data_IF_738865412661
#
_entry.id   IF_738865412661
#
_cell.length_a   1.000
_cell.length_b   1.000
_cell.length_c   1.000
_cell.angle_alpha   90.00
_cell.angle_beta   90.00
_cell.angle_gamma   90.00
#
_symmetry.space_group_name_H-M   'P 1'
#
loop_
_entity.id
_entity.type
_entity.pdbx_description
1 polymer ?
#
# COMPACT_ATOMS: atom_id res chain seq x y z
N UNK A 1 -5.02 33.34 -28.39
CA UNK A 1 -4.37 32.67 -26.95
C UNK A 1 -4.87 31.31 -27.11
N UNK A 2 -3.80 30.25 -27.57
CA UNK A 2 -3.86 28.83 -27.92
C UNK A 2 -4.34 27.30 -26.91
N UNK A 3 -6.22 27.44 -26.82
CA UNK A 3 -6.35 26.60 -26.86
C UNK A 3 -5.23 25.45 -26.86
N UNK A 4 -4.61 24.54 -25.95
CA UNK A 4 -4.10 23.32 -26.71
C UNK A 4 -5.00 22.30 -26.50
N UNK A 5 -4.99 21.54 -28.07
CA UNK A 5 -5.86 20.15 -27.77
C UNK A 5 -5.49 19.09 -26.66
N UNK A 6 -5.71 18.90 -25.77
CA UNK A 6 -5.80 17.65 -25.40
C UNK A 6 -6.23 16.67 -25.64
N UNK A 7 -5.31 16.10 -26.31
CA UNK A 7 -5.35 14.91 -27.13
C UNK A 7 -6.23 13.42 -26.81
N UNK A 8 -7.46 13.41 -26.64
CA UNK A 8 -8.12 12.22 -26.19
C UNK A 8 -7.65 10.97 -26.97
N UNK A 9 -6.17 10.82 -27.03
CA UNK A 9 -5.91 8.97 -26.86
C UNK A 9 -6.12 7.94 -26.01
N UNK A 10 -6.69 6.95 -26.44
CA UNK A 10 -6.86 6.25 -24.73
C UNK A 10 -5.29 6.16 -24.83
N UNK A 11 -4.76 6.06 -23.67
CA UNK A 11 -3.36 6.01 -22.82
C UNK A 11 -2.81 4.65 -23.37
N UNK A 12 -2.61 4.58 -24.36
CA UNK A 12 -1.66 3.09 -24.79
C UNK A 12 -0.89 2.51 -23.57
N UNK A 13 -0.99 1.78 -22.99
CA UNK A 13 -0.16 0.53 -22.31
C UNK A 13 1.23 1.18 -22.50
N UNK A 14 1.83 1.90 -21.53
CA UNK A 14 3.30 1.68 -21.88
C UNK A 14 4.16 0.28 -21.97
N UNK A 15 5.02 0.17 -23.14
CA UNK A 15 5.38 -0.88 -23.49
C UNK A 15 6.77 -1.35 -22.97
N UNK A 16 6.97 -2.63 -22.84
CA UNK A 16 8.77 -2.76 -22.67
C UNK A 16 9.49 -3.44 -23.32
N UNK A 17 10.33 -3.50 -23.94
CA UNK A 17 11.43 -4.41 -24.77
C UNK A 17 10.82 -6.19 -24.34
N UNK A 18 10.43 -6.45 -25.51
CA UNK A 18 10.24 -8.17 -25.58
C UNK A 18 11.61 -8.96 -24.51
N UNK A 19 12.76 -8.56 -25.02
CA UNK A 19 14.74 -9.21 -24.44
C UNK A 19 13.20 -9.38 -22.42
N UNK A 20 13.73 -10.52 -22.25
CA UNK A 20 13.83 -11.40 -20.94
C UNK A 20 15.03 -11.77 -20.35
N UNK A 21 16.19 -11.77 -20.92
CA UNK A 21 17.35 -12.36 -20.97
C UNK A 21 17.90 -12.18 -18.94
N UNK A 22 17.34 -10.80 -18.85
CA UNK A 22 18.55 -10.63 -17.52
C UNK A 22 17.20 -10.92 -16.80
N UNK A 23 16.38 -10.55 -16.81
CA UNK A 23 14.68 -11.70 -15.78
C UNK A 23 14.94 -12.90 -15.62
N UNK A 24 15.66 -14.05 -17.01
CA UNK A 24 15.32 -15.02 -17.13
C UNK A 24 16.72 -15.71 -16.27
N UNK A 25 18.04 -14.72 -16.37
CA UNK A 25 19.25 -15.42 -15.46
C UNK A 25 19.10 -15.03 -14.22
N UNK A 26 18.71 -14.13 -13.56
CA UNK A 26 17.66 -13.78 -12.50
C UNK A 26 17.17 -14.58 -11.83
N UNK A 27 16.09 -15.26 -12.57
CA UNK A 27 15.02 -16.08 -11.90
C UNK A 27 15.73 -17.39 -12.20
N UNK A 28 16.55 -18.22 -12.65
CA UNK A 28 17.39 -18.97 -12.72
C UNK A 28 18.67 -19.31 -11.48
N UNK A 29 19.24 -17.61 -11.33
CA UNK A 29 19.96 -17.66 -10.22
C UNK A 29 19.68 -18.08 -8.50
N UNK A 30 18.25 -16.75 -8.38
CA UNK A 30 17.09 -17.75 -7.57
C UNK A 30 16.48 -18.48 -7.45
N UNK A 31 16.07 -19.24 -8.16
CA UNK A 31 15.68 -20.65 -8.05
C UNK A 31 16.82 -21.65 -7.30
N UNK A 32 18.02 -21.47 -8.46
CA UNK A 32 19.41 -22.43 -7.92
C UNK A 32 19.41 -21.78 -6.30
N UNK A 33 19.61 -21.03 -5.89
CA UNK A 33 20.12 -20.42 -4.62
C UNK A 33 18.96 -21.38 -3.78
N UNK A 34 17.87 -21.75 -3.99
CA UNK A 34 16.34 -22.11 -3.24
C UNK A 34 16.47 -23.73 -3.02
N UNK A 35 16.99 -24.17 -4.26
CA UNK A 35 17.19 -25.71 -4.54
C UNK A 35 18.46 -26.41 -3.89
N UNK A 36 19.85 -25.33 -3.66
CA UNK A 36 21.02 -25.71 -3.23
C UNK A 36 20.92 -25.64 -1.47
N UNK A 37 20.36 -24.57 -0.78
CA UNK A 37 20.09 -24.51 0.02
C UNK A 37 18.78 -25.23 0.69
N UNK A 38 17.94 -26.28 0.18
CA UNK A 38 16.65 -27.14 0.35
C UNK A 38 15.71 -25.67 1.46
N UNK A 39 15.64 -24.85 0.88
CA UNK A 39 15.06 -23.44 0.48
C UNK A 39 13.46 -23.44 0.28
N UNK A 40 12.18 -23.70 0.81
CA UNK A 40 10.68 -23.69 -0.12
C UNK A 40 10.77 -22.10 0.02
N UNK A 41 10.66 -21.81 -1.37
CA UNK A 41 9.92 -20.52 -1.78
C UNK A 41 8.84 -19.46 -0.92
N UNK A 42 7.99 -20.38 -0.98
CA UNK A 42 6.71 -20.37 0.27
C UNK A 42 6.34 -21.23 1.30
N UNK A 43 5.59 -20.86 2.08
CA UNK A 43 4.97 -22.06 3.43
C UNK A 43 6.01 -21.84 4.33
N UNK A 44 6.58 -20.71 4.12
CA UNK A 44 8.29 -20.19 5.71
C UNK A 44 7.03 -20.30 7.05
N UNK A 45 7.63 -21.21 7.88
CA UNK A 45 6.60 -21.03 8.76
C UNK A 45 7.36 -19.98 9.83
N UNK A 46 8.19 -19.13 9.79
CA UNK A 46 8.79 -18.02 10.50
C UNK A 46 7.53 -16.99 9.96
N UNK A 47 6.68 -17.28 8.47
CA UNK A 47 6.27 -15.83 8.41
C UNK A 47 4.80 -16.19 9.11
N UNK A 48 4.00 -17.48 9.30
CA UNK A 48 3.11 -17.87 9.75
C UNK A 48 3.19 -17.24 11.48
N UNK A 49 4.47 -17.52 12.02
CA UNK A 49 4.88 -16.98 13.28
C UNK A 49 4.86 -15.42 13.52
N UNK A 50 5.05 -14.64 12.26
CA UNK A 50 5.07 -13.20 12.47
C UNK A 50 4.16 -12.80 12.13
N UNK A 51 2.49 -13.35 11.34
CA UNK A 51 1.33 -13.47 11.54
C UNK A 51 0.78 -13.48 12.56
N UNK A 52 0.81 -14.59 13.73
CA UNK A 52 0.15 -14.76 15.19
C UNK A 52 0.99 -13.32 15.67
N UNK A 53 2.13 -13.58 15.88
CA UNK A 53 2.78 -12.21 16.98
C UNK A 53 2.01 -10.82 16.04
N UNK A 54 2.01 -10.34 15.33
CA UNK A 54 1.36 -9.12 14.71
C UNK A 54 -0.01 -8.88 14.94
N UNK A 55 -1.40 -10.69 14.59
CA UNK A 55 -2.31 -9.96 14.93
C UNK A 55 -2.64 -10.48 16.35
N UNK A 56 -2.04 -10.88 17.01
CA UNK A 56 -1.88 -11.23 18.52
C UNK A 56 -1.60 -9.81 19.23
N UNK A 57 -0.48 -9.00 18.66
CA UNK A 57 -0.57 -7.36 18.70
C UNK A 57 -1.49 -6.90 18.82
N UNK A 58 -1.99 -6.56 17.76
CA UNK A 58 -3.61 -5.78 17.35
C UNK A 58 -4.85 -6.30 18.23
N UNK A 59 -4.54 -7.39 18.19
CA UNK A 59 -6.23 -7.51 19.28
C UNK A 59 -5.83 -7.56 20.63
N UNK A 60 -4.80 -7.93 20.88
CA UNK A 60 -4.11 -7.95 22.30
C UNK A 60 -3.93 -6.12 22.67
N UNK A 61 -3.34 -5.11 22.21
CA UNK A 61 -3.53 -3.92 22.18
C UNK A 61 -4.93 -3.67 22.27
N UNK A 62 -5.87 -3.80 21.00
CA UNK A 62 -7.38 -3.20 20.93
C UNK A 62 -7.89 -3.72 22.19
N UNK A 63 -7.67 -5.02 23.00
CA UNK A 63 -8.41 -5.48 24.13
C UNK A 63 -8.06 -4.54 25.27
N UNK A 64 -6.61 -4.76 25.45
CA UNK A 64 -6.00 -3.63 26.68
C UNK A 64 -6.75 -1.93 26.87
N UNK A 65 -6.52 -1.21 25.24
CA UNK A 65 -7.34 -0.57 25.64
C UNK A 65 -8.64 -0.46 25.58
N UNK A 66 -9.52 -1.47 25.64
CA UNK A 66 -10.93 -1.61 25.72
C UNK A 66 -10.93 -2.04 27.43
N UNK A 67 -10.56 -3.03 27.89
CA UNK A 67 -10.72 -3.84 28.99
C UNK A 67 -9.45 -3.18 29.89
N UNK A 68 -8.19 -2.63 29.94
CA UNK A 68 -7.38 -2.71 31.10
C UNK A 68 -7.88 -1.34 31.48
N UNK A 69 -6.90 -1.09 32.74
CA UNK A 69 -6.88 0.05 33.70
C UNK A 69 -7.63 1.18 32.96
N UNK A 70 -8.62 2.04 34.02
CA UNK A 70 -9.02 3.02 33.15
C UNK A 70 -7.83 4.68 33.36
N UNK A 71 -6.75 4.33 32.86
CA UNK A 71 -5.95 5.19 32.90
C UNK A 71 -5.62 5.93 31.72
N UNK A 72 -5.54 7.54 31.64
CA UNK A 72 -5.64 8.37 30.26
C UNK A 72 -4.29 7.62 29.21
N UNK A 73 -3.43 8.07 30.21
CA UNK A 73 -1.92 7.96 29.48
C UNK A 73 -1.75 6.41 28.97
N UNK A 74 -2.04 5.44 29.63
CA UNK A 74 -1.67 4.23 29.28
C UNK A 74 -2.67 3.42 28.20
N UNK A 75 -4.02 4.43 28.06
CA UNK A 75 -5.21 3.81 26.39
C UNK A 75 -4.37 4.71 25.63
N UNK A 76 -4.20 6.04 25.69
CA UNK A 76 -3.30 6.96 24.67
C UNK A 76 -1.75 6.37 24.11
N UNK A 77 -0.84 5.58 24.58
CA UNK A 77 -0.22 4.51 24.58
C UNK A 77 -0.31 3.61 23.47
N UNK A 78 -1.59 2.95 24.27
CA UNK A 78 -1.81 1.64 23.56
C UNK A 78 -2.70 1.97 22.22
N UNK A 79 -3.13 3.22 22.13
CA UNK A 79 -3.80 3.49 20.98
C UNK A 79 -2.63 3.77 19.80
N UNK A 80 -1.56 4.30 19.90
CA UNK A 80 0.04 4.26 19.45
C UNK A 80 0.22 3.11 18.96
N UNK A 81 0.66 2.61 20.30
CA UNK A 81 0.72 0.51 20.07
C UNK A 81 0.10 0.01 18.96
N UNK A 82 -1.57 0.27 18.98
CA UNK A 82 -2.45 -0.18 18.07
C UNK A 82 -2.09 0.41 16.63
N UNK A 83 -1.81 1.54 16.67
CA UNK A 83 -1.39 1.95 15.26
C UNK A 83 -0.17 1.63 14.30
N UNK A 84 0.91 1.08 15.33
CA UNK A 84 1.84 0.38 14.96
C UNK A 84 1.37 -1.33 14.21
N UNK A 85 0.96 -1.84 15.54
CA UNK A 85 0.08 -3.32 14.97
C UNK A 85 -0.58 -3.24 13.91
N UNK A 86 -1.18 -2.13 13.48
CA UNK A 86 -2.24 -2.05 12.34
C UNK A 86 -1.41 -1.79 11.16
N UNK A 87 0.29 -1.24 10.98
CA UNK A 87 1.18 -0.90 10.02
C UNK A 87 1.73 -2.48 9.86
N UNK A 88 2.37 -2.66 11.08
CA UNK A 88 2.81 -4.43 10.68
C UNK A 88 1.51 -5.13 10.30
N UNK A 89 0.20 -5.44 10.82
CA UNK A 89 -0.36 -5.98 9.95
C UNK A 89 -0.88 -5.66 8.34
N UNK A 90 -1.05 -4.20 7.63
CA UNK A 90 -0.84 -3.90 6.46
C UNK A 90 0.45 -4.30 6.03
N UNK A 91 1.10 -4.00 6.13
CA UNK A 91 2.68 -4.02 5.58
C UNK A 91 3.54 -5.52 5.41
N UNK A 92 3.42 -6.25 6.55
CA UNK A 92 3.95 -7.18 6.59
C UNK A 92 3.17 -8.94 6.32
N UNK A 93 1.72 -8.24 6.99
CA UNK A 93 0.56 -9.74 6.93
C UNK A 93 -0.04 -9.40 5.40
N UNK A 94 -0.77 -8.33 4.99
CA UNK A 94 -1.71 -8.12 3.89
C UNK A 94 -1.00 -8.42 2.97
N UNK A 95 0.35 -7.29 2.81
CA UNK A 95 1.08 -7.18 1.73
C UNK A 95 1.71 -8.54 0.76
N UNK A 96 2.17 -9.08 1.67
CA UNK A 96 2.94 -10.25 1.70
C UNK A 96 1.84 -11.03 1.21
N UNK A 97 1.02 -11.39 1.83
CA UNK A 97 -0.25 -12.23 1.06
C UNK A 97 -1.29 -11.89 -0.19
N UNK A 98 -1.01 -10.47 -0.46
CA UNK A 98 -1.41 -10.11 -1.88
C UNK A 98 -0.44 -10.21 -2.99
N UNK A 99 0.68 -10.42 -2.84
CA UNK A 99 1.45 -10.65 -3.69
C UNK A 99 1.40 -12.38 -3.51
N UNK A 100 1.27 -12.79 -2.71
CA UNK A 100 0.60 -14.44 -2.67
C UNK A 100 1.89 -15.67 -2.40
N UNK A 101 2.97 -14.70 -1.30
CA UNK A 101 4.01 -15.18 -0.90
C UNK A 101 3.68 -15.85 -0.13
N UNK A 102 2.99 -16.01 0.92
CA UNK A 102 2.74 -16.99 2.01
C UNK A 102 2.28 -18.20 1.82
N UNK A 103 1.97 -18.66 0.66
CA UNK A 103 1.18 -20.07 0.46
C UNK A 103 1.30 -20.53 -1.04
N UNK A 104 1.67 -21.62 -1.63
CA UNK A 104 0.80 -22.08 -2.73
C UNK A 104 -0.65 -22.12 -3.00
N UNK A 105 -1.18 -22.49 -1.82
CA UNK A 105 -2.52 -21.99 -1.71
C UNK A 105 -3.17 -20.58 -1.64
N UNK A 106 -3.73 -20.36 -2.87
CA UNK A 106 -4.11 -19.03 -3.20
C UNK A 106 -5.34 -18.89 -2.30
N UNK A 107 -5.89 -19.25 -1.46
CA UNK A 107 -6.85 -19.68 -0.47
C UNK A 107 -6.36 -18.92 0.77
N UNK A 108 -5.03 -19.40 1.55
CA UNK A 108 -4.61 -18.83 2.43
C UNK A 108 -4.17 -17.57 2.06
N UNK A 109 -3.42 -17.30 0.88
CA UNK A 109 -3.28 -15.45 0.78
C UNK A 109 -4.49 -14.95 0.30
N UNK A 110 -5.41 -15.46 0.10
CA UNK A 110 -6.67 -14.43 0.04
C UNK A 110 -7.24 -14.07 1.46
N UNK A 111 -7.09 -15.16 2.21
CA UNK A 111 -7.63 -14.78 3.70
C UNK A 111 -6.99 -13.97 4.30
N UNK A 112 -5.05 -14.18 3.97
CA UNK A 112 -4.11 -13.13 4.97
C UNK A 112 -4.05 -11.84 4.22
N UNK A 113 -4.18 -12.01 2.97
CA UNK A 113 -4.72 -10.56 2.21
C UNK A 113 -6.02 -9.50 2.62
N UNK A 114 -7.21 -10.37 3.16
CA UNK A 114 -8.40 -9.77 3.76
C UNK A 114 -7.45 -8.95 5.04
N UNK A 115 -6.61 -9.31 5.64
CA UNK A 115 -6.09 -8.44 6.68
C UNK A 115 -5.94 -6.48 6.21
N UNK A 116 -6.40 -6.56 4.92
CA UNK A 116 -5.95 -5.38 4.64
C UNK A 116 -7.55 -4.84 4.79
N UNK A 117 -8.48 -5.41 4.17
CA UNK A 117 -9.90 -5.15 4.23
C UNK A 117 -10.40 -4.83 5.45
N UNK A 118 -9.76 -5.62 6.98
CA UNK A 118 -10.58 -5.23 8.29
C UNK A 118 -9.67 -4.12 8.46
N UNK A 119 -8.27 -3.81 8.41
CA UNK A 119 -7.97 -2.42 8.51
C UNK A 119 -8.17 -1.68 7.90
N UNK A 120 -9.27 -1.71 7.31
CA UNK A 120 -9.92 -0.90 6.54
C UNK A 120 -9.68 -0.11 5.02
N UNK A 121 -8.29 -0.98 4.75
CA UNK A 121 -7.85 -0.99 3.00
C UNK A 121 -8.52 -1.47 2.27
N UNK A 122 -9.01 -1.39 1.05
CA UNK A 122 -9.60 -2.89 0.09
C UNK A 122 -8.75 -3.53 -0.82
N UNK A 123 -8.12 -4.66 0.28
CA UNK A 123 -7.40 -5.62 -0.70
C UNK A 123 -7.29 -5.97 -2.15
N UNK A 124 -8.90 -5.45 -2.87
CA UNK A 124 -9.10 -5.81 -4.30
C UNK A 124 -7.85 -4.10 -4.74
N UNK A 125 -8.55 -2.81 -4.41
CA UNK A 125 -8.08 -1.80 -4.88
C UNK A 125 -6.47 -1.77 -4.48
N UNK A 126 -6.04 -2.00 -3.75
CA UNK A 126 -4.72 -2.36 -3.40
C UNK A 126 -3.90 -3.58 -4.83
N UNK A 127 -4.35 -4.30 -4.88
CA UNK A 127 -3.77 -4.91 -5.79
C UNK A 127 -4.17 -4.62 -7.26
N UNK A 128 -4.96 -3.80 -7.49
CA UNK A 128 -4.97 -3.30 -8.67
C UNK A 128 -4.10 -2.06 -8.26
N UNK A 129 -3.86 -1.06 -7.46
CA UNK A 129 -3.12 0.42 -8.27
C UNK A 129 -1.73 -0.15 -7.70
N UNK A 130 -1.01 -1.31 -6.58
CA UNK A 130 0.06 -1.22 -5.84
C UNK A 130 0.31 -2.81 -7.18
N UNK A 131 -0.12 -3.72 -7.33
CA UNK A 131 0.50 -5.11 -8.46
C UNK A 131 0.24 -4.99 -9.67
N UNK A 132 -0.98 -3.95 -9.85
CA UNK A 132 -0.96 -4.21 -11.02
C UNK A 132 -0.83 -2.70 -12.33
N UNK A 133 -0.46 -1.30 -11.41
CA UNK A 133 0.01 -0.10 -11.70
C UNK A 133 1.55 -0.05 -11.31
N UNK A 134 1.72 0.19 -10.29
CA UNK A 134 3.29 0.40 -9.08
C UNK A 134 4.13 -0.66 -9.41
N UNK A 135 3.66 -1.73 -9.15
CA UNK A 135 4.70 -2.64 -9.76
C UNK A 135 5.01 -3.07 -11.83
N UNK A 136 4.07 -2.77 -12.28
CA UNK A 136 4.36 -2.41 -13.62
C UNK A 136 4.89 -1.04 -13.79
N UNK A 137 4.44 0.04 -13.34
CA UNK A 137 5.08 0.96 -13.61
C UNK A 137 5.85 2.11 -12.73
N UNK A 138 6.84 1.33 -12.22
CA UNK A 138 7.25 2.02 -10.76
C UNK A 138 8.20 3.17 -11.33
N UNK A 139 7.83 4.35 -10.40
CA UNK A 139 8.24 5.57 -10.75
C UNK A 139 8.30 6.39 -11.82
N UNK A 140 7.36 5.98 -12.89
CA UNK A 140 6.98 6.48 -13.96
C UNK A 140 6.08 7.39 -13.95
N UNK A 141 6.05 8.65 -14.06
CA UNK A 141 4.86 9.88 -14.04
C UNK A 141 3.99 9.15 -15.26
N UNK A 142 2.52 9.44 -14.55
CA UNK A 142 1.30 9.58 -14.95
C UNK A 142 0.68 8.24 -15.21
N UNK A 143 1.36 6.85 -14.12
CA UNK A 143 1.35 5.45 -14.71
C UNK A 143 1.61 5.41 -13.56
N UNK A 144 2.33 5.37 -12.31
CA UNK A 144 2.20 4.98 -11.27
C UNK A 144 1.44 5.94 -10.49
N UNK A 145 0.51 5.34 -9.48
CA UNK A 145 -0.83 6.20 -8.89
C UNK A 145 0.18 6.25 -7.34
N UNK A 146 1.30 5.49 -6.78
CA UNK A 146 1.55 5.70 -5.47
C UNK A 146 2.80 6.93 -5.23
N UNK A 147 2.81 7.83 -6.74
CA UNK A 147 3.75 8.92 -6.61
C UNK A 147 2.98 9.77 -7.06
N UNK A 148 1.68 10.08 -7.59
CA UNK A 148 0.87 10.90 -7.97
C UNK A 148 0.82 12.54 -7.14
N UNK A 149 1.17 11.98 -5.71
CA UNK A 149 0.91 13.47 -4.58
C UNK A 149 -0.53 13.73 -5.13
N UNK A 150 -1.17 13.90 -5.87
CA UNK A 150 -2.25 14.72 -6.00
C UNK A 150 -1.95 16.53 -6.09
N UNK A 151 -1.14 16.84 -6.85
CA UNK A 151 -0.59 18.04 -6.99
C UNK A 151 -0.03 18.85 -5.55
N UNK A 152 -0.20 18.12 -4.21
CA UNK A 152 -0.07 18.65 -3.08
C UNK A 152 1.52 18.48 -2.72
N UNK A 153 1.58 17.04 -2.74
CA UNK A 153 2.77 16.35 -2.66
C UNK A 153 3.89 16.17 -4.12
N UNK A 154 5.35 16.42 -3.57
CA UNK A 154 6.11 16.49 -5.06
C UNK A 154 6.99 15.02 -5.06
N UNK A 155 6.92 14.24 -5.67
CA UNK A 155 7.37 12.73 -4.98
C UNK A 155 8.17 12.75 -6.51
N UNK A 156 8.52 13.40 -6.96
CA UNK A 156 9.37 13.16 -8.38
C UNK A 156 9.70 14.18 -9.38
N UNK A 157 11.09 13.65 -9.67
CA UNK A 157 11.80 15.19 -10.75
C UNK A 157 10.94 16.35 -11.43
N UNK A 158 9.93 15.50 -12.32
CA UNK A 158 9.43 16.47 -13.18
C UNK A 158 8.31 17.11 -12.88
N UNK A 159 7.80 16.68 -11.94
CA UNK A 159 6.39 17.45 -11.33
C UNK A 159 6.63 18.98 -11.03
N UNK A 160 6.06 19.66 -11.62
CA UNK A 160 5.31 21.25 -11.23
C UNK A 160 5.93 21.35 -9.93
N UNK A 161 6.87 22.43 -9.62
CA UNK A 161 6.84 22.83 -8.59
C UNK A 161 6.20 24.11 -8.69
N UNK A 162 5.60 23.61 -6.90
CA UNK A 162 4.63 25.21 -6.55
C UNK A 162 5.17 25.50 -5.23
N UNK A 163 4.59 26.51 -5.05
CA UNK A 163 5.51 27.94 -4.09
C UNK A 163 5.68 27.12 -2.67
N UNK A 164 5.00 26.09 -2.47
CA UNK A 164 4.23 25.55 -1.21
C UNK A 164 5.23 23.96 -0.68
N UNK A 165 5.76 23.56 -2.31
CA UNK A 165 6.70 22.79 -1.75
C UNK A 165 8.14 22.71 -0.77
N UNK A 166 8.57 23.87 -1.02
CA UNK A 166 9.85 24.51 -0.52
C UNK A 166 9.34 24.33 0.81
N UNK A 167 8.28 24.16 1.65
CA UNK A 167 8.24 23.44 3.44
C UNK A 167 7.21 22.29 2.91
N UNK A 168 7.83 21.17 2.12
CA UNK A 168 7.21 20.02 1.73
C UNK A 168 7.76 18.91 3.05
N UNK A 169 9.17 19.57 3.58
CA UNK A 169 10.00 19.04 4.85
C UNK A 169 9.12 19.22 6.13
N UNK A 170 8.58 19.94 6.30
CA UNK A 170 7.77 20.45 7.42
C UNK A 170 6.20 20.26 7.13
N UNK A 171 5.12 20.29 6.04
CA UNK A 171 4.03 19.99 6.34
C UNK A 171 3.71 18.14 6.17
N UNK A 172 4.77 17.44 5.29
CA UNK A 172 4.72 15.91 5.11
C UNK A 172 4.25 15.54 6.24
N UNK A 173 4.76 16.03 7.62
CA UNK A 173 4.28 15.19 8.73
C UNK A 173 3.38 15.33 9.26
N UNK A 174 2.19 15.67 8.69
CA UNK A 174 0.83 16.39 9.16
C UNK A 174 0.03 15.98 8.18
N UNK A 175 0.55 14.99 6.82
CA UNK A 175 -0.27 15.03 5.37
C UNK A 175 -0.12 13.37 5.85
N UNK A 176 0.78 12.24 6.14
CA UNK A 176 1.19 11.15 6.20
C UNK A 176 0.32 10.69 7.45
N UNK A 177 -0.26 11.11 8.26
CA UNK A 177 -1.03 10.63 9.54
C UNK A 177 -2.78 10.65 9.05
N UNK A 178 -2.91 11.76 8.05
CA UNK A 178 -4.43 12.07 7.47
C UNK A 178 -4.87 10.50 5.90
N UNK A 179 -3.76 10.30 5.59
CA UNK A 179 -3.24 9.41 4.61
C UNK A 179 -4.61 8.15 4.20
N UNK A 180 -4.13 7.27 5.46
CA UNK A 180 -5.64 6.09 5.66
C UNK A 180 -7.09 6.92 5.78
N UNK A 181 -7.14 7.77 5.84
CA UNK A 181 -8.80 8.46 6.17
C UNK A 181 -8.84 9.04 4.77
N UNK A 182 -8.14 9.34 4.04
CA UNK A 182 -8.66 10.14 2.68
C UNK A 182 -8.09 8.45 1.65
N UNK A 183 -7.45 7.40 2.16
CA UNK A 183 -7.66 6.41 1.22
C UNK A 183 -9.04 5.92 1.20
N UNK A 184 -9.17 5.44 2.50
CA UNK A 184 -10.68 5.46 2.98
C UNK A 184 -12.03 5.74 2.30
N UNK A 185 -11.74 6.74 2.32
CA UNK A 185 -12.92 7.76 1.89
C UNK A 185 -13.11 7.56 0.39
N UNK A 186 -11.64 7.76 -0.45
CA UNK A 186 -11.37 7.62 -2.01
C UNK A 186 -11.58 6.01 -2.35
N UNK A 187 -11.47 5.17 -1.62
CA UNK A 187 -12.32 3.48 -2.03
C UNK A 187 -13.72 3.55 -1.81
N UNK A 188 -14.08 3.86 -1.17
CA UNK A 188 -15.68 4.17 -1.08
C UNK A 188 -16.17 4.86 -2.16
N UNK A 189 -15.88 6.20 -2.27
CA UNK A 189 -16.05 6.76 -3.21
C UNK A 189 -16.05 5.88 -5.02
N UNK A 190 -14.74 5.26 -5.00
CA UNK A 190 -14.43 4.47 -6.03
C UNK A 190 -15.53 3.68 -6.15
N UNK A 191 -15.80 2.45 -5.65
CA UNK A 191 -16.72 1.48 -5.06
C UNK A 191 -18.33 1.85 -5.43
N UNK A 192 -18.53 3.13 -4.48
CA UNK A 192 -19.91 3.62 -5.16
C UNK A 192 -20.10 3.85 -6.51
N UNK A 193 -19.05 4.27 -7.05
CA UNK A 193 -18.71 4.67 -8.74
C UNK A 193 -18.84 3.47 -9.36
N UNK A 194 -19.81 3.52 -10.69
CA UNK A 194 -19.26 2.56 -11.51
C UNK A 194 -18.29 2.59 -12.56
N UNK A 195 -17.64 3.51 -12.74
CA UNK A 195 -16.83 3.76 -13.84
C UNK A 195 -15.54 4.73 -12.61
N UNK A 196 -14.80 3.45 -11.89
CA UNK A 196 -14.13 4.60 -10.70
C UNK A 196 -12.59 3.72 -11.79
N UNK A 197 -11.09 5.04 -11.62
CA UNK A 197 -10.25 4.82 -12.39
C UNK A 197 -9.45 5.12 -11.18
N UNK A 198 -8.25 5.25 -11.72
CA UNK A 198 -6.75 5.45 -10.68
C UNK A 198 -5.80 6.33 -12.09
N UNK A 199 -5.26 7.25 -12.26
CA UNK A 199 -5.11 7.77 -12.86
C UNK A 199 -5.92 7.52 -14.15
N UNK A 200 -5.06 7.28 -15.63
CA UNK A 200 -5.50 7.19 -16.80
C UNK A 200 -6.49 5.50 -16.70
N UNK A 201 -6.10 4.97 -16.02
CA UNK A 201 -6.82 3.52 -15.73
C UNK A 201 -7.82 3.14 -14.81
N UNK A 202 -8.90 2.07 -15.40
CA UNK A 202 -9.88 1.90 -15.22
C UNK A 202 -9.69 0.71 -14.63
N UNK A 203 -10.62 0.82 -13.59
CA UNK A 203 -10.64 0.00 -12.32
C UNK A 203 -11.29 -1.40 -12.89
N UNK A 204 -11.21 -2.77 -12.98
CA UNK A 204 -11.87 -3.95 -13.67
C UNK A 204 -13.23 -3.91 -12.71
N UNK A 205 -14.15 -4.44 -13.27
CA UNK A 205 -15.61 -4.43 -12.99
C UNK A 205 -15.24 -5.29 -11.84
N UNK A 206 -15.84 -5.12 -10.80
CA UNK A 206 -16.05 -6.14 -9.07
C UNK A 206 -16.82 -6.96 -9.76
N UNK A 207 -16.70 -8.21 -9.08
CA UNK A 207 -17.71 -9.47 -9.00
C UNK A 207 -18.57 -9.04 -7.80
N UNK A 208 -19.85 -9.38 -7.91
CA UNK A 208 -20.68 -9.10 -6.97
C UNK A 208 -20.76 -9.74 -5.11
N UNK A 209 -19.81 -10.74 -5.47
CA UNK A 209 -18.96 -11.35 -4.27
C UNK A 209 -18.04 -9.99 -3.75
N UNK A 210 -17.04 -9.55 -4.64
CA UNK A 210 -15.95 -8.56 -4.28
C UNK A 210 -16.33 -7.33 -4.10
N UNK A 211 -17.70 -6.80 -4.11
CA UNK A 211 -18.70 -5.82 -3.63
C UNK A 211 -19.24 -6.10 -2.40
N UNK A 212 -19.29 -7.35 -2.27
CA UNK A 212 -20.33 -7.44 -1.00
C UNK A 212 -18.56 -7.87 0.55
N UNK A 213 -17.80 -8.41 -0.30
CA UNK A 213 -16.72 -8.32 0.55
C UNK A 213 -16.00 -6.84 0.72
N UNK A 214 -15.75 -5.87 0.09
CA UNK A 214 -15.90 -4.74 0.75
C UNK A 214 -16.50 -3.87 1.09
N UNK A 215 -17.86 -4.35 1.55
CA UNK A 215 -18.81 -3.45 2.45
C UNK A 215 -18.97 -3.82 3.88
N UNK A 216 -19.02 -5.99 3.79
CA UNK A 216 -18.96 -6.21 4.61
C UNK A 216 -17.93 -5.97 6.02
N UNK A 217 -16.49 -6.23 4.50
CA UNK A 217 -14.78 -5.61 5.66
C UNK A 217 -15.45 -3.84 6.04
N UNK A 218 -15.48 -2.96 5.27
CA UNK A 218 -15.79 -1.80 5.89
C UNK A 218 -16.71 -1.65 7.04
N UNK A 219 -18.03 -2.49 7.00
CA UNK A 219 -18.77 -2.72 7.99
C UNK A 219 -18.01 -3.07 9.34
N UNK A 220 -17.41 -4.37 8.89
CA UNK A 220 -16.60 -5.19 10.20
C UNK A 220 -15.61 -3.93 11.29
N UNK A 221 -14.33 -3.66 10.03
CA UNK A 221 -14.02 -2.73 10.55
C UNK A 221 -14.60 -1.33 11.39
N UNK A 222 -15.60 -0.89 10.85
CA UNK A 222 -16.42 -0.01 11.73
C UNK A 222 -16.97 -0.41 12.94
N UNK A 223 -17.75 -1.62 12.83
CA UNK A 223 -18.08 -2.17 14.66
C UNK A 223 -16.81 -2.25 14.67
N UNK A 224 -15.81 -2.62 14.95
CA UNK A 224 -14.60 -3.08 15.34
C UNK A 224 -14.25 -2.27 15.73
N UNK A 225 -13.74 -0.95 15.11
CA UNK A 225 -13.19 0.19 15.95
C UNK A 225 -13.73 1.63 16.49
N UNK A 226 -15.26 1.30 16.31
CA UNK A 226 -16.53 2.47 16.66
C UNK A 226 -17.27 2.12 17.74
N UNK A 227 -17.94 0.96 16.96
CA UNK A 227 -19.31 0.85 17.68
C UNK A 227 -18.84 -0.33 18.94
N UNK A 228 -18.04 -1.26 18.84
CA UNK A 228 -17.77 -2.05 19.93
C UNK A 228 -17.03 -1.36 20.83
N UNK A 229 -16.34 -0.06 21.11
CA UNK A 229 -16.11 0.64 22.39
C UNK A 229 -17.09 1.88 22.95
N UNK A 230 -18.08 1.76 22.02
CA UNK A 230 -19.20 2.90 22.20
C UNK A 230 -20.38 2.02 23.07
N UNK A 231 -20.17 0.47 22.54
CA UNK A 231 -21.20 -0.75 22.94
C UNK A 231 -20.92 -1.17 24.81
N UNK A 232 -18.93 -1.03 24.63
CA UNK A 232 -18.25 -1.51 26.03
C UNK A 232 -18.12 -0.06 27.11
N UNK A 233 -18.90 1.05 27.09
CA UNK A 233 -19.12 2.04 27.62
C UNK A 233 -18.09 3.56 27.34
N UNK A 234 -17.25 3.71 26.13
CA UNK A 234 -16.54 4.35 25.78
C UNK A 234 -17.34 5.95 24.87
N UNK A 235 -17.20 7.27 25.37
CA UNK A 235 -18.10 7.92 24.84
C UNK A 235 -17.42 8.14 23.31
N UNK A 236 -18.57 8.37 22.56
CA UNK A 236 -18.14 8.92 20.98
C UNK A 236 -16.93 9.65 21.18
N UNK A 237 -16.77 10.44 21.97
CA UNK A 237 -15.52 11.32 21.69
C UNK A 237 -14.11 10.87 22.14
N UNK A 238 -14.22 9.73 23.13
CA UNK A 238 -13.11 9.23 23.20
C UNK A 238 -12.64 8.00 22.47
N UNK A 239 -14.26 7.11 21.64
CA UNK A 239 -13.68 6.12 20.78
C UNK A 239 -13.30 6.93 19.57
N UNK A 240 -13.59 8.15 18.71
CA UNK A 240 -12.89 8.80 17.83
C UNK A 240 -11.94 9.23 17.93
N UNK A 241 -11.06 9.48 19.35
CA UNK A 241 -9.69 9.91 19.32
C UNK A 241 -9.17 8.75 19.41
N UNK A 242 -9.25 7.80 20.12
CA UNK A 242 -8.58 6.65 20.11
C UNK A 242 -8.38 5.91 18.69
N UNK A 243 -9.19 5.95 17.64
CA UNK A 243 -9.32 5.65 16.25
C UNK A 243 -8.46 6.71 15.28
N UNK A 244 -8.73 7.83 15.95
CA UNK A 244 -7.75 8.66 15.16
C UNK A 244 -6.03 8.76 15.51
N UNK A 245 -6.07 8.41 16.80
CA UNK A 245 -4.65 8.16 17.18
C UNK A 245 -4.06 6.77 16.49
N UNK A 246 -4.79 6.02 16.72
CA UNK A 246 -4.13 4.59 16.09
C UNK A 246 -4.09 4.47 14.00
N UNK A 247 -4.98 5.28 13.67
CA UNK A 247 -5.02 5.74 12.53
C UNK A 247 -4.05 6.37 11.82
N UNK A 248 -3.49 7.76 12.55
CA UNK A 248 -2.62 8.70 12.19
C UNK A 248 -1.41 7.97 12.62
N UNK A 249 -1.54 7.07 13.71
CA UNK A 249 0.15 6.51 13.73
C UNK A 249 0.24 5.45 12.56
N UNK A 250 -0.73 4.47 12.34
CA UNK A 250 -0.71 3.46 11.11
C UNK A 250 -0.16 4.55 9.84
N UNK A 251 -0.83 5.84 9.25
CA UNK A 251 -0.73 7.03 8.32
C UNK A 251 0.47 6.80 8.20
N UNK A 252 1.51 7.78 9.50
CA UNK A 252 2.69 8.00 9.66
C UNK A 252 3.89 7.10 9.12
N UNK A 253 3.43 6.03 10.15
CA UNK A 253 4.43 4.88 9.74
C UNK A 253 4.43 4.33 8.38
N UNK A 254 3.35 4.22 7.89
CA UNK A 254 3.18 3.25 6.32
C UNK A 254 3.69 4.20 5.17
N UNK A 255 3.41 5.11 6.09
CA UNK A 255 3.65 6.45 4.06
C UNK A 255 5.17 6.75 4.49
N UNK A 256 6.40 6.71 5.96
CA UNK A 256 7.61 6.98 5.81
C UNK A 256 8.09 5.65 5.12
N UNK A 257 7.83 4.53 5.50
CA UNK A 257 8.31 2.68 4.79
C UNK A 257 8.01 3.29 3.50
N UNK A 258 6.38 2.91 2.95
CA UNK A 258 6.28 3.06 1.74
C UNK A 258 7.35 4.01 0.60
N UNK A 259 7.44 5.17 1.05
CA UNK A 259 8.78 6.61 0.67
C UNK A 259 10.30 5.93 0.00
N UNK A 260 10.65 5.30 1.06
CA UNK A 260 11.65 4.93 1.20
C UNK A 260 12.64 3.57 0.10
N UNK A 261 11.09 3.27 -0.46
CA UNK A 261 11.19 2.07 -1.39
C UNK A 261 11.56 2.56 -2.93
N UNK A 262 11.46 3.47 -2.90
CA UNK A 262 10.97 3.78 -4.33
C UNK A 262 11.37 5.83 -4.70
N UNK A 263 11.14 6.32 -3.91
CA UNK A 263 11.64 8.11 -3.82
C UNK A 263 12.88 8.37 -2.38
N UNK A 264 13.79 8.16 -3.41
CA UNK A 264 14.89 8.22 -2.96
C UNK A 264 15.68 8.57 -3.68
N UNK A 265 16.82 9.89 -3.81
CA UNK A 265 17.76 9.86 -4.13
C UNK A 265 18.78 9.35 -5.36
N UNK A 266 18.96 7.57 -4.92
CA UNK A 266 19.63 7.14 -5.25
C UNK A 266 18.54 5.90 -6.55
N UNK A 267 17.49 6.45 -6.97
CA UNK A 267 16.26 5.40 -7.59
C UNK A 267 16.05 6.26 -8.83
N UNK A 268 16.37 5.80 -9.80
CA UNK A 268 16.14 6.81 -11.01
C UNK A 268 14.04 7.14 -11.13
N UNK A 269 14.24 7.69 -12.02
CA UNK A 269 12.42 8.30 -12.40
C UNK A 269 12.54 8.25 -14.13
N UNK A 270 12.71 7.16 -14.71
CA UNK A 270 12.70 7.03 -16.19
C UNK A 270 11.35 7.89 -16.58
N UNK A 271 11.63 8.09 -17.95
CA UNK A 271 10.27 9.03 -18.88
C UNK A 271 10.19 8.06 -20.11
N UNK A 272 9.19 8.15 -20.67
CA UNK A 272 8.43 7.15 -21.67
C UNK A 272 9.12 7.70 -22.83
N UNK A 273 9.77 6.92 -23.78
CA UNK A 273 10.08 7.93 -25.24
C UNK A 273 8.54 7.80 -25.81
N UNK A 274 8.33 9.31 -26.11
CA UNK A 274 7.31 9.94 -26.57
C UNK A 274 6.67 9.32 -28.03
N UNK A 275 7.26 9.30 -29.03
CA UNK A 275 6.82 8.20 -30.46
C UNK A 275 6.52 7.09 -30.03
N UNK A 276 7.29 6.52 -29.44
CA UNK A 276 7.09 4.54 -28.94
C UNK A 276 6.06 4.45 -28.07
N UNK A 277 6.49 5.39 -26.96
CA UNK A 277 4.88 4.75 -25.91
C UNK A 277 5.91 3.68 -24.93
N UNK A 278 7.06 3.77 -25.16
CA UNK A 278 7.87 2.65 -24.52
C UNK A 278 9.03 3.29 -23.58
N UNK A 279 9.27 2.31 -22.67
CA UNK A 279 10.85 1.95 -22.12
C UNK A 279 11.75 1.51 -22.62
N UNK A 280 12.98 2.09 -22.72
CA UNK A 280 13.90 1.25 -23.09
C UNK A 280 14.70 0.61 -22.56
N UNK A 281 14.50 0.12 -21.34
CA UNK A 281 15.03 -0.80 -20.17
C UNK A 281 14.22 -2.27 -20.53
N UNK A 282 14.91 -3.69 -20.33
CA UNK A 282 14.07 -4.70 -19.85
C UNK A 282 13.22 -4.18 -18.25
N UNK A 283 12.40 -4.37 -18.62
CA UNK A 283 11.31 -4.23 -17.17
C UNK A 283 12.11 -5.14 -16.09
N UNK A 284 12.52 -6.09 -15.54
CA UNK A 284 13.02 -6.29 -14.70
C UNK A 284 14.91 -5.76 -14.06
N UNK A 285 14.83 -5.06 -15.17
CA UNK A 285 16.11 -3.55 -14.65
C UNK A 285 15.71 -2.67 -14.68
N UNK A 286 14.80 -2.01 -15.55
CA UNK A 286 13.68 -1.13 -14.68
C UNK A 286 12.98 -1.40 -13.48
N UNK A 287 12.71 -2.31 -13.22
CA UNK A 287 12.20 -2.33 -11.69
C UNK A 287 13.64 -2.12 -10.65
N UNK A 288 15.39 -2.38 -10.82
CA UNK A 288 15.89 -2.66 -10.31
C UNK A 288 16.52 -1.15 -9.92
N UNK A 289 16.26 -0.12 -11.63
CA UNK A 289 16.70 0.97 -11.28
C UNK A 289 15.98 1.86 -10.53
N UNK A 290 14.74 2.01 -10.20
CA UNK A 290 13.41 2.51 -8.82
C UNK A 290 13.78 2.07 -8.17
N UNK A 291 14.29 1.17 -7.66
CA UNK A 291 14.16 0.43 -6.15
C UNK A 291 15.41 0.39 -5.87
N UNK A 292 14.87 1.34 -4.16
CA UNK A 292 16.42 1.03 -3.34
C UNK A 292 16.75 0.22 -2.73
N UNK A 293 17.93 -0.33 -2.35
CA UNK A 293 18.46 -1.50 -1.88
C UNK A 293 18.70 -1.33 -0.62
N UNK A 294 18.38 -1.61 0.23
CA UNK A 294 18.14 -1.66 1.87
C UNK A 294 18.88 -3.19 2.34
N UNK A 295 19.89 -3.54 1.64
CA UNK A 295 20.63 -4.82 2.28
C UNK A 295 22.16 -4.83 1.05
N UNK A 296 22.42 -3.72 0.96
CA UNK A 296 23.51 -3.62 0.06
C UNK A 296 24.89 -4.46 0.24
N UNK A 297 24.79 -5.14 1.40
CA UNK A 297 25.99 -5.77 2.06
C UNK A 297 25.63 -7.20 1.79
N UNK A 298 24.24 -7.56 1.86
CA UNK A 298 24.00 -9.05 1.90
C UNK A 298 23.97 -9.90 0.93
N UNK A 299 24.96 -11.11 1.04
CA UNK A 299 24.68 -11.52 -0.61
C UNK A 299 24.39 -12.21 -0.78
#
# INVERSE_FOLDING_TARGET
MTSSLISDKPSSKVTFPNGNTFRKTLNERVKKYFQENDIKPNNNPAMYLKTAIILSWIFGTWAFILFGPAIMWLKVLGCVILGLGIGGGGMSVAHDANHGSYSTNSRINKILGLVHDFLGVSSYLWRFRHNFLHHTYTNLDGHDVEIDGSGVIRMYPNMEHKWYHQFQHLFIWFIYPIIPFYWSINEMKLMASSQGKYLNYSIPKLKTSELITFWGMKLLNFVFFVIIPIAVGYTIWQTLLGVMIAFMTYGFVVCEVFMLAHVLEATEFPEVEPESNSISDEWAIFQIKTTADFAPHNP
#
